data_IF_894657752967
#
_entry.id   IF_894657752967
#
_cell.length_a   1.000
_cell.length_b   1.000
_cell.length_c   1.000
_cell.angle_alpha   90.00
_cell.angle_beta   90.00
_cell.angle_gamma   90.00
#
_symmetry.space_group_name_H-M   'P 1'
#
loop_
_entity.id
_entity.type
_entity.pdbx_description
1 polymer ?
#
# COMPACT_ATOMS: atom_id res chain seq x y z
N UNK A 1 -36.31 1.34 -59.20
CA UNK A 1 -34.48 0.86 -59.05
C UNK A 1 -34.17 1.62 -58.09
N UNK A 2 -34.96 2.71 -57.43
CA UNK A 2 -34.09 2.83 -56.60
C UNK A 2 -33.76 1.86 -55.11
N UNK A 3 -35.21 1.42 -54.63
CA UNK A 3 -35.40 0.84 -53.73
C UNK A 3 -34.50 -0.56 -53.10
N UNK A 4 -33.63 -1.35 -54.48
CA UNK A 4 -32.94 -2.26 -54.49
C UNK A 4 -31.39 -1.00 -54.30
N UNK A 5 -31.48 -0.22 -54.65
CA UNK A 5 -30.01 0.54 -54.20
C UNK A 5 -29.79 1.37 -53.06
N UNK A 6 -30.79 1.31 -52.13
CA UNK A 6 -31.14 1.55 -50.75
C UNK A 6 -31.20 0.33 -50.13
N UNK A 7 -31.81 -0.62 -50.01
CA UNK A 7 -31.48 -2.16 -49.77
C UNK A 7 -29.92 -2.58 -49.79
N UNK A 8 -28.99 -2.18 -51.40
CA UNK A 8 -28.09 -2.43 -50.88
C UNK A 8 -26.44 -1.48 -50.04
N UNK A 9 -27.30 -0.23 -49.65
CA UNK A 9 -26.39 0.44 -49.26
C UNK A 9 -26.30 -0.06 -47.84
N UNK A 10 -27.74 -0.33 -47.36
CA UNK A 10 -27.77 0.10 -46.02
C UNK A 10 -26.86 -1.87 -45.39
N UNK A 11 -27.10 -2.41 -46.51
CA UNK A 11 -26.45 -3.93 -46.14
C UNK A 11 -24.60 -3.53 -45.78
N UNK A 12 -24.40 -2.54 -46.72
CA UNK A 12 -23.12 -1.80 -46.65
C UNK A 12 -23.06 -1.30 -45.63
N UNK A 13 -24.02 -0.77 -44.69
CA UNK A 13 -23.64 -0.05 -43.47
C UNK A 13 -23.37 -0.59 -42.07
N UNK A 14 -24.70 -1.67 -42.41
CA UNK A 14 -24.61 -2.84 -41.68
C UNK A 14 -23.40 -3.55 -41.47
N UNK A 15 -22.56 -4.15 -42.59
CA UNK A 15 -21.64 -4.50 -42.63
C UNK A 15 -20.12 -3.99 -41.81
N UNK A 16 -20.15 -2.44 -42.42
CA UNK A 16 -18.87 -1.11 -41.76
C UNK A 16 -19.34 -1.67 -40.23
N UNK A 17 -20.56 -1.25 -39.79
CA UNK A 17 -21.05 -0.83 -38.13
C UNK A 17 -20.46 -2.18 -37.68
N UNK A 18 -20.49 -3.68 -38.10
CA UNK A 18 -20.36 -4.59 -37.46
C UNK A 18 -18.74 -4.63 -37.33
N UNK A 19 -18.31 -4.71 -38.40
CA UNK A 19 -16.65 -4.44 -38.36
C UNK A 19 -16.29 -3.30 -37.47
N UNK A 20 -16.43 -1.95 -37.22
CA UNK A 20 -16.34 -1.21 -36.72
C UNK A 20 -16.53 -1.87 -34.61
N UNK A 21 -17.63 -2.26 -34.77
CA UNK A 21 -18.12 -2.92 -33.48
C UNK A 21 -17.10 -3.76 -32.54
N UNK A 22 -16.60 -4.91 -33.81
CA UNK A 22 -15.46 -5.97 -33.40
C UNK A 22 -14.06 -5.38 -33.45
N UNK A 23 -13.79 -4.00 -33.94
CA UNK A 23 -12.57 -3.41 -33.59
C UNK A 23 -12.73 -2.91 -32.50
N UNK A 24 -13.51 -2.38 -31.84
CA UNK A 24 -14.29 -1.52 -30.57
C UNK A 24 -13.91 -2.26 -29.51
N UNK A 25 -14.52 -3.73 -29.63
CA UNK A 25 -14.64 -4.50 -28.80
C UNK A 25 -13.07 -4.95 -28.69
N UNK A 26 -12.22 -4.92 -29.61
CA UNK A 26 -11.06 -5.94 -29.44
C UNK A 26 -10.31 -4.79 -28.59
N UNK A 27 -9.96 -3.52 -29.03
CA UNK A 27 -9.48 -2.73 -28.40
C UNK A 27 -9.73 -2.29 -26.90
N UNK A 28 -11.12 -2.55 -26.34
CA UNK A 28 -11.31 -2.52 -25.56
C UNK A 28 -10.83 -3.67 -24.23
N UNK A 29 -10.58 -4.85 -24.88
CA UNK A 29 -10.46 -6.09 -24.24
C UNK A 29 -8.66 -5.85 -23.73
N UNK A 30 -8.02 -5.05 -24.84
CA UNK A 30 -6.51 -4.86 -24.35
C UNK A 30 -6.31 -3.18 -23.23
N UNK A 31 -7.44 -2.47 -23.37
CA UNK A 31 -7.64 -1.65 -21.98
C UNK A 31 -7.63 -2.42 -20.96
N UNK A 32 -8.51 -3.23 -20.72
CA UNK A 32 -9.18 -4.02 -19.48
C UNK A 32 -7.96 -4.76 -19.24
N UNK A 33 -7.19 -5.23 -19.82
CA UNK A 33 -6.18 -6.23 -19.61
C UNK A 33 -5.11 -5.17 -18.95
N UNK A 34 -4.53 -4.08 -19.45
CA UNK A 34 -3.46 -3.34 -19.09
C UNK A 34 -4.09 -2.66 -18.11
N UNK A 35 -5.21 -2.10 -17.59
CA UNK A 35 -6.12 -1.87 -16.45
C UNK A 35 -5.82 -2.82 -14.93
N UNK A 36 -6.42 -4.35 -15.42
CA UNK A 36 -6.16 -5.07 -14.49
C UNK A 36 -4.90 -5.46 -14.32
N UNK A 37 -3.57 -5.52 -15.17
CA UNK A 37 -2.83 -5.59 -14.77
C UNK A 37 -1.65 -4.13 -13.78
N UNK A 38 -2.02 -3.37 -14.14
CA UNK A 38 -1.87 -1.75 -13.12
C UNK A 38 -2.26 -1.78 -11.92
N UNK A 39 -3.80 -2.58 -11.48
CA UNK A 39 -4.52 -2.61 -10.84
C UNK A 39 -3.84 -4.17 -9.72
N UNK A 40 -3.42 -5.16 -10.26
CA UNK A 40 -2.49 -5.80 -9.56
C UNK A 40 -1.23 -5.78 -9.71
N UNK A 41 -0.49 -4.65 -9.92
CA UNK A 41 0.64 -3.76 -9.43
C UNK A 41 0.41 -2.93 -8.22
N UNK A 42 -1.07 -2.59 -7.87
CA UNK A 42 -1.14 -1.49 -7.08
C UNK A 42 -1.57 -2.77 -5.82
N UNK A 43 -1.71 -3.24 -5.99
CA UNK A 43 -2.03 -4.54 -5.11
C UNK A 43 -1.57 -5.55 -4.85
N UNK A 44 -0.47 -5.55 -5.16
CA UNK A 44 1.24 -5.83 -5.09
C UNK A 44 2.02 -5.08 -4.64
N UNK A 45 2.12 -3.53 -5.11
CA UNK A 45 2.86 -2.74 -4.37
C UNK A 45 2.58 -2.66 -2.81
N UNK A 46 4.06 -3.21 -2.35
CA UNK A 46 4.31 -3.17 -0.64
C UNK A 46 4.40 -1.84 -0.24
N UNK A 47 3.45 -2.07 1.00
CA UNK A 47 3.62 -0.77 1.24
C UNK A 47 4.89 -0.15 2.01
N UNK A 48 5.40 0.78 1.64
CA UNK A 48 6.25 1.41 1.70
C UNK A 48 6.46 1.64 3.29
N UNK A 49 6.31 0.61 4.43
CA UNK A 49 6.16 -0.41 5.45
C UNK A 49 6.85 -1.50 5.25
N UNK A 50 7.76 -1.73 4.23
CA UNK A 50 8.10 -3.10 3.96
C UNK A 50 8.91 -3.50 5.39
N UNK A 51 8.50 -4.63 6.32
CA UNK A 51 9.13 -4.46 7.26
C UNK A 51 10.92 -4.89 6.96
N UNK A 52 11.53 -4.74 7.77
CA UNK A 52 12.68 -4.69 8.08
C UNK A 52 13.41 -6.55 7.30
N UNK A 53 13.98 -6.71 5.99
CA UNK A 53 14.15 -8.11 6.05
C UNK A 53 15.20 -8.40 6.34
N UNK A 54 15.92 -7.59 7.73
CA UNK A 54 17.19 -7.88 7.94
C UNK A 54 16.93 -9.40 9.49
N UNK A 55 16.88 -10.24 8.91
CA UNK A 55 16.85 -11.37 10.38
C UNK A 55 18.30 -11.66 11.28
N UNK A 56 19.33 -10.55 10.53
CA UNK A 56 20.20 -10.85 11.54
C UNK A 56 20.48 -10.51 12.66
N UNK A 57 21.06 -11.23 13.93
CA UNK A 57 21.00 -10.89 15.00
C UNK A 57 21.96 -9.85 15.52
N UNK A 58 23.06 -9.04 14.52
CA UNK A 58 23.42 -7.79 14.68
C UNK A 58 22.94 -6.93 14.03
N UNK A 59 21.80 -6.40 13.86
CA UNK A 59 21.02 -6.14 12.82
C UNK A 59 21.01 -4.56 14.40
N UNK A 60 21.71 -3.14 13.96
CA UNK A 60 21.98 -1.93 14.76
C UNK A 60 20.49 -1.14 14.13
N UNK A 61 19.58 -0.64 15.06
CA UNK A 61 18.47 -0.09 14.74
C UNK A 61 18.78 1.22 14.53
N UNK A 62 19.56 1.74 15.26
CA UNK A 62 19.91 3.09 15.08
C UNK A 62 21.30 3.31 13.91
N UNK A 63 21.99 2.82 13.77
CA UNK A 63 22.71 2.79 12.34
C UNK A 63 21.54 2.40 10.82
N UNK A 64 20.67 1.75 11.19
CA UNK A 64 19.82 1.50 10.14
C UNK A 64 18.92 2.92 10.10
N UNK A 65 18.35 3.73 10.88
CA UNK A 65 17.42 4.92 10.70
C UNK A 65 18.37 5.78 10.52
N UNK A 66 19.65 5.96 10.77
CA UNK A 66 20.68 6.96 10.29
C UNK A 66 21.14 7.08 8.45
N UNK A 67 21.55 5.51 8.53
CA UNK A 67 20.92 5.19 7.17
C UNK A 67 20.27 5.87 6.04
N UNK A 68 19.23 5.07 6.53
CA UNK A 68 17.63 5.50 5.73
C UNK A 68 17.23 7.24 5.55
N UNK A 69 18.86 8.27 5.82
CA UNK A 69 18.66 9.59 6.10
C UNK A 69 17.56 9.89 7.12
N UNK A 70 17.41 9.66 8.14
CA UNK A 70 16.92 10.12 9.49
C UNK A 70 17.97 10.61 10.42
N UNK A 71 17.76 11.82 10.90
CA UNK A 71 18.83 12.10 12.08
C UNK A 71 18.24 11.68 13.38
N UNK A 72 18.34 10.78 14.05
CA UNK A 72 18.28 10.14 15.42
C UNK A 72 18.07 11.28 16.69
N UNK A 73 19.03 11.98 16.52
CA UNK A 73 19.36 13.03 17.05
C UNK A 73 18.63 14.82 17.39
N UNK A 74 18.25 14.63 15.96
CA UNK A 74 17.12 15.52 16.19
C UNK A 74 15.46 15.59 16.62
N UNK A 75 15.36 14.06 16.74
CA UNK A 75 14.39 13.53 17.26
C UNK A 75 14.16 13.48 19.13
N UNK A 76 14.16 14.85 19.68
CA UNK A 76 14.36 14.71 21.23
C UNK A 76 12.94 13.64 22.05
N UNK A 77 12.11 13.70 21.40
CA UNK A 77 11.08 13.11 21.60
C UNK A 77 10.93 11.66 21.48
N UNK A 78 12.19 10.70 21.02
CA UNK A 78 12.47 9.88 21.11
C UNK A 78 13.75 8.95 21.67
N UNK A 79 13.31 7.79 22.13
CA UNK A 79 14.87 7.29 22.93
C UNK A 79 15.02 5.82 21.98
N UNK A 80 16.18 5.88 21.24
CA UNK A 80 16.64 5.07 20.32
C UNK A 80 18.01 4.59 20.23
N UNK A 81 18.11 3.34 20.82
CA UNK A 81 19.08 2.67 20.73
C UNK A 81 19.57 1.22 19.71
N UNK A 82 20.39 0.77 19.67
CA UNK A 82 20.72 -0.51 18.58
C UNK A 82 19.71 -1.38 18.25
N UNK A 83 18.75 -1.78 19.67
CA UNK A 83 17.50 -2.41 19.17
C UNK A 83 16.44 -2.08 20.16
N UNK A 84 15.95 -1.09 20.56
CA UNK A 84 15.02 -0.81 20.74
C UNK A 84 14.64 0.96 21.03
N UNK A 85 13.38 1.47 20.28
CA UNK A 85 12.98 2.50 19.56
C UNK A 85 11.55 2.54 20.83
N UNK A 86 11.99 3.98 21.37
CA UNK A 86 10.60 4.60 21.97
C UNK A 86 10.50 5.77 22.20
N UNK A 87 9.07 6.31 21.94
CA UNK A 87 8.60 7.51 21.45
C UNK A 87 7.07 7.87 21.43
N UNK A 88 6.44 8.69 21.05
CA UNK A 88 5.19 9.32 20.91
C UNK A 88 5.03 9.15 19.98
N UNK A 89 3.43 8.25 18.89
CA UNK A 89 2.96 8.26 18.25
C UNK A 89 1.71 8.84 18.04
N UNK A 90 1.00 8.87 17.20
CA UNK A 90 -0.28 9.08 17.35
C UNK A 90 -0.87 7.58 16.27
N UNK A 91 -1.57 7.18 16.81
CA UNK A 91 -2.83 6.19 16.38
C UNK A 91 -4.10 5.94 16.40
N UNK A 92 -4.88 5.73 15.59
CA UNK A 92 -6.42 5.40 15.51
C UNK A 92 -7.00 4.56 16.71
N UNK A 93 -7.75 4.73 17.38
CA UNK A 93 -8.50 3.94 18.19
C UNK A 93 -8.98 2.63 17.63
N UNK A 94 -9.46 1.39 17.73
CA UNK A 94 -10.20 0.21 17.18
C UNK A 94 -11.88 0.50 17.59
N UNK A 95 -11.78 0.69 18.47
CA UNK A 95 -13.22 0.72 19.45
C UNK A 95 -13.97 2.57 18.58
N UNK A 96 -13.28 3.13 19.22
CA UNK A 96 -13.59 4.51 18.64
C UNK A 96 -12.38 5.11 17.60
N UNK A 97 -13.09 5.53 16.34
CA UNK A 97 -11.84 6.00 15.48
C UNK A 97 -11.73 7.26 15.53
N UNK A 98 -10.82 7.56 17.30
CA UNK A 98 -9.78 8.32 17.07
C UNK A 98 -8.68 8.65 16.72
N UNK A 99 -8.06 9.76 16.97
CA UNK A 99 -6.30 9.81 16.73
C UNK A 99 -6.23 10.02 18.48
N UNK A 100 -5.13 9.38 18.83
CA UNK A 100 -4.72 9.38 20.24
C UNK A 100 -3.07 9.59 20.34
N UNK A 101 -2.62 10.26 20.86
CA UNK A 101 -0.68 9.83 21.21
C UNK A 101 -0.66 8.96 22.65
N UNK A 102 -0.07 7.83 21.70
CA UNK A 102 0.23 7.11 22.87
C UNK A 102 2.08 6.94 22.76
N UNK A 103 2.53 6.18 24.23
CA UNK A 103 3.77 6.19 24.13
C UNK A 103 4.02 4.35 23.57
N UNK A 104 5.02 4.17 22.84
CA UNK A 104 4.96 2.97 21.76
C UNK A 104 6.90 2.45 22.52
N UNK A 105 7.06 1.45 22.47
CA UNK A 105 7.97 0.94 22.38
C UNK A 105 8.20 -0.37 21.69
N UNK A 106 9.40 -0.58 20.45
CA UNK A 106 9.49 -1.29 19.57
C UNK A 106 11.05 -1.87 20.65
N UNK A 107 10.61 -3.31 20.72
CA UNK A 107 11.61 -3.65 20.88
C UNK A 107 12.16 -5.17 20.01
N UNK A 108 13.37 -4.91 19.18
CA UNK A 108 13.73 -5.99 18.81
C UNK A 108 14.52 -7.23 19.07
N UNK A 109 14.88 -7.23 20.16
CA UNK A 109 14.97 -8.49 21.07
C UNK A 109 13.75 -9.40 21.16
N UNK A 110 12.54 -9.02 21.64
CA UNK A 110 11.62 -9.60 22.32
C UNK A 110 10.87 -9.45 20.57
N UNK A 111 11.37 -8.93 19.47
CA UNK A 111 10.29 -8.73 18.24
C UNK A 111 9.16 -8.55 18.39
N UNK A 112 8.41 -7.27 19.63
CA UNK A 112 7.54 -6.70 19.69
C UNK A 112 7.42 -5.10 19.81
N UNK A 113 6.08 -4.75 19.60
CA UNK A 113 5.73 -3.66 19.43
C UNK A 113 4.54 -3.42 20.35
N UNK A 114 5.18 -2.83 21.42
CA UNK A 114 4.39 -2.65 22.54
C UNK A 114 3.68 -0.50 22.65
N UNK A 115 2.51 -1.00 22.92
CA UNK A 115 1.90 0.62 23.54
C UNK A 115 1.35 0.55 24.96
N UNK A 116 1.31 1.85 25.18
CA UNK A 116 0.42 2.46 26.58
C UNK A 116 -1.29 2.53 26.27
N UNK A 117 -2.29 2.31 26.27
CA UNK A 117 -3.88 2.68 25.95
C UNK A 117 -4.48 2.79 27.61
N UNK A 118 -4.57 4.42 27.39
CA UNK A 118 -5.18 4.58 29.07
C UNK A 118 -3.94 4.58 29.92
N UNK A 119 -4.33 4.53 30.98
CA UNK A 119 -3.49 4.91 32.48
C UNK A 119 -2.76 3.23 32.60
N UNK A 120 -3.58 2.08 32.47
CA UNK A 120 -2.93 0.74 32.65
C UNK A 120 -3.19 -0.33 31.71
N UNK A 121 -3.43 -0.21 30.75
CA UNK A 121 -3.38 -1.15 29.94
C UNK A 121 -1.85 -0.84 28.63
N UNK A 122 -1.24 -1.89 28.52
CA UNK A 122 -0.13 -2.04 27.77
C UNK A 122 -0.87 -2.79 26.95
N UNK A 123 -0.50 -2.66 25.41
CA UNK A 123 -0.96 -3.63 24.25
C UNK A 123 0.63 -4.12 23.78
N UNK A 124 0.41 -5.17 23.47
CA UNK A 124 1.75 -5.53 23.00
C UNK A 124 1.67 -6.25 21.60
N UNK A 125 2.22 -6.50 20.79
CA UNK A 125 2.25 -6.85 19.19
C UNK A 125 3.46 -7.91 18.85
N UNK A 126 3.47 -8.89 18.68
CA UNK A 126 4.53 -9.66 18.23
C UNK A 126 5.03 -9.29 17.04
N UNK A 127 6.12 -9.26 16.27
CA UNK A 127 6.39 -8.88 14.81
C UNK A 127 7.56 -9.81 14.45
N UNK A 128 6.77 -10.38 12.86
CA UNK A 128 7.33 -10.73 12.52
C UNK A 128 8.32 -10.85 11.68
#
# INVERSE_FOLDING_TARGET
>A
MESRKQALEEERREHLEKRLQEETNRRQKLIDREVKLREKQRAQSRPLTRYLPVRKNDFDLRAHIESAGHSADTCFHLSLTEKICRGFLVKMGRKIKTWKKSWFVFDRNRRTLSYFSGKHRMVTVECQ
#
